data_IF_180377213827
#
_entry.id   IF_180377213827
#
_cell.length_a   1.000
_cell.length_b   1.000
_cell.length_c   1.000
_cell.angle_alpha   90.00
_cell.angle_beta   90.00
_cell.angle_gamma   90.00
#
_symmetry.space_group_name_H-M   'P 1'
#
loop_
_entity.id
_entity.type
_entity.pdbx_description
1 polymer ?
#
# COMPACT_ATOMS: atom_id res chain seq x y z
N UNK A 1 -13.90 15.74 -29.36
CA UNK A 1 -13.75 14.31 -28.92
C UNK A 1 -12.08 14.28 -28.96
N UNK A 2 -11.87 14.03 -27.39
CA UNK A 2 -10.59 13.67 -27.04
C UNK A 2 -9.77 12.30 -27.25
N UNK A 3 -9.00 12.46 -28.42
CA UNK A 3 -8.20 11.34 -28.68
C UNK A 3 -7.56 10.34 -27.53
N UNK A 4 -8.11 9.51 -27.16
CA UNK A 4 -7.61 8.79 -25.93
C UNK A 4 -5.96 7.91 -26.40
N UNK A 5 -5.28 8.93 -26.13
CA UNK A 5 -3.59 8.41 -26.15
C UNK A 5 -3.66 6.94 -25.53
N UNK A 6 -3.27 5.93 -26.23
CA UNK A 6 -2.83 4.68 -25.27
C UNK A 6 -2.03 4.84 -24.56
N UNK A 7 -2.13 4.17 -22.89
CA UNK A 7 -1.59 4.06 -22.03
C UNK A 7 -0.31 3.80 -22.36
N UNK A 8 0.60 4.84 -22.50
CA UNK A 8 2.21 4.02 -22.28
C UNK A 8 2.88 3.36 -21.45
N UNK A 9 4.00 2.79 -22.07
CA UNK A 9 4.45 1.67 -21.02
C UNK A 9 5.27 2.07 -19.56
N UNK A 10 5.10 3.76 -20.16
CA UNK A 10 5.39 4.65 -18.27
C UNK A 10 4.29 4.51 -17.45
N UNK A 11 2.89 4.82 -18.00
CA UNK A 11 1.78 4.93 -17.38
C UNK A 11 1.47 3.96 -16.59
N UNK A 12 2.30 2.71 -17.69
CA UNK A 12 1.78 1.33 -16.65
C UNK A 12 2.52 1.03 -15.73
N UNK A 13 3.88 1.12 -15.48
CA UNK A 13 5.04 1.32 -14.47
C UNK A 13 4.58 2.19 -13.11
N UNK A 14 3.87 3.48 -13.83
CA UNK A 14 3.66 4.48 -12.74
C UNK A 14 2.28 4.24 -11.95
N UNK A 15 1.21 2.99 -13.03
CA UNK A 15 0.04 2.64 -11.88
C UNK A 15 0.73 1.73 -11.04
N UNK A 16 1.81 1.13 -11.40
CA UNK A 16 2.25 -0.24 -11.08
C UNK A 16 2.62 0.37 -9.66
N UNK A 17 3.27 1.21 -9.49
CA UNK A 17 4.07 1.93 -8.04
C UNK A 17 3.33 2.44 -7.55
N UNK A 18 2.20 3.34 -8.10
CA UNK A 18 1.07 3.51 -7.31
C UNK A 18 0.26 2.65 -6.24
N UNK A 19 -0.14 1.31 -7.20
CA UNK A 19 -0.46 0.48 -6.24
C UNK A 19 0.14 -0.28 -5.40
N UNK A 20 1.86 -0.07 -5.84
CA UNK A 20 2.35 -0.89 -4.51
C UNK A 20 2.74 0.05 -3.38
N UNK A 21 2.04 1.30 -3.27
CA UNK A 21 2.24 1.89 -2.25
C UNK A 21 0.73 2.21 -1.40
N UNK A 22 -0.11 1.83 -1.70
CA UNK A 22 -1.63 2.02 -1.10
C UNK A 22 -1.86 3.17 -1.36
N UNK A 23 -2.48 3.51 -2.90
CA UNK A 23 -3.34 5.06 -2.97
C UNK A 23 -4.44 3.90 -3.19
N UNK A 24 -5.33 3.64 -2.37
CA UNK A 24 -6.76 3.53 -1.92
C UNK A 24 -7.56 4.81 -2.78
N UNK A 25 -8.63 3.90 -3.67
CA UNK A 25 -8.84 5.49 -4.61
C UNK A 25 -10.33 6.01 -3.34
N UNK A 26 -10.01 7.30 -3.37
CA UNK A 26 -11.22 8.05 -2.69
C UNK A 26 -12.58 7.58 -2.29
N UNK A 27 -12.87 7.09 -3.38
CA UNK A 27 -14.19 6.42 -2.89
C UNK A 27 -14.17 5.19 -1.98
N UNK A 28 -13.11 4.49 -2.27
CA UNK A 28 -13.32 3.49 -1.09
C UNK A 28 -12.52 3.62 0.67
N UNK A 29 -11.75 5.07 0.44
CA UNK A 29 -11.63 5.86 1.77
C UNK A 29 -12.98 6.75 2.17
N UNK A 30 -13.67 7.30 1.43
CA UNK A 30 -14.64 7.42 1.78
C UNK A 30 -15.92 6.65 2.35
N UNK A 31 -16.10 5.47 1.42
CA UNK A 31 -17.19 4.37 2.06
C UNK A 31 -17.09 3.86 3.13
N UNK A 32 -15.41 3.62 3.24
CA UNK A 32 -14.53 3.11 4.61
C UNK A 32 -14.79 4.14 5.70
N UNK A 33 -14.75 5.04 5.68
CA UNK A 33 -15.61 6.35 7.02
C UNK A 33 -16.52 6.31 6.56
N UNK A 34 -17.63 6.19 6.15
CA UNK A 34 -19.06 6.34 6.32
C UNK A 34 -19.65 4.97 7.10
N UNK A 35 -19.33 4.13 6.83
CA UNK A 35 -19.73 2.72 6.91
C UNK A 35 -19.08 2.16 7.87
N UNK A 36 -17.56 2.34 7.95
CA UNK A 36 -16.48 1.44 9.08
C UNK A 36 -16.15 1.88 10.11
N UNK A 37 -16.20 1.42 11.25
CA UNK A 37 -15.93 1.08 12.89
C UNK A 37 -14.62 1.79 13.16
N UNK A 38 -13.86 3.10 13.54
CA UNK A 38 -12.84 3.90 13.62
C UNK A 38 -11.86 2.16 14.48
N UNK A 39 -12.42 1.47 15.03
CA UNK A 39 -11.76 0.42 15.56
C UNK A 39 -10.89 -0.37 15.05
N UNK A 40 -11.49 -0.64 13.51
CA UNK A 40 -11.20 -1.70 12.47
C UNK A 40 -9.35 -1.26 11.78
N UNK A 41 -9.83 0.13 11.77
CA UNK A 41 -8.51 0.87 11.12
C UNK A 41 -7.15 0.91 11.94
N UNK A 42 -7.88 1.33 13.43
CA UNK A 42 -6.97 0.80 14.27
C UNK A 42 -6.00 -0.37 14.48
N UNK A 43 -7.01 -1.34 14.58
CA UNK A 43 -6.43 -2.75 14.48
C UNK A 43 -5.31 -2.99 12.96
N UNK A 44 -6.42 -2.73 12.03
CA UNK A 44 -5.51 -2.97 10.62
C UNK A 44 -4.03 -1.97 10.62
N UNK A 45 -4.18 -1.22 11.35
CA UNK A 45 -2.87 -0.22 11.75
C UNK A 45 -1.47 -0.38 12.32
N UNK A 46 -2.20 -1.38 13.34
CA UNK A 46 -1.06 -2.07 14.65
C UNK A 46 -1.08 -3.22 13.78
N UNK A 47 -1.86 -3.96 13.18
CA UNK A 47 -0.88 -5.14 12.53
C UNK A 47 0.00 -4.73 11.47
N UNK A 48 -0.43 -3.63 10.79
CA UNK A 48 0.34 -3.64 9.50
C UNK A 48 1.50 -3.13 10.04
N UNK A 49 2.08 -2.55 11.21
CA UNK A 49 3.04 -2.15 11.79
C UNK A 49 3.91 -2.86 12.52
N UNK A 50 3.01 -4.26 13.44
CA UNK A 50 3.70 -5.03 13.86
C UNK A 50 4.45 -5.74 12.75
N UNK A 51 3.44 -6.21 11.10
CA UNK A 51 4.14 -6.86 10.30
C UNK A 51 5.49 -5.94 9.61
N UNK A 52 5.43 -4.81 9.50
CA UNK A 52 6.41 -4.27 8.53
C UNK A 52 7.70 -4.16 9.76
N UNK A 53 7.54 -4.25 11.48
CA UNK A 53 8.65 -4.33 12.04
C UNK A 53 9.08 -5.65 12.06
N UNK A 54 8.42 -6.49 12.15
CA UNK A 54 9.13 -8.19 11.58
C UNK A 54 9.58 -8.62 10.65
N UNK A 55 9.39 -7.52 9.51
CA UNK A 55 10.01 -7.31 7.72
C UNK A 55 10.92 -7.11 8.26
N UNK A 56 11.91 -5.56 8.96
CA UNK A 56 12.87 -4.93 9.01
C UNK A 56 13.45 -6.26 10.15
N UNK A 57 13.04 -6.70 11.09
CA UNK A 57 13.85 -7.87 11.87
C UNK A 57 14.45 -8.65 11.24
N UNK A 58 13.50 -9.52 10.26
CA UNK A 58 14.32 -10.44 9.24
C UNK A 58 15.27 -10.26 8.41
N UNK A 59 15.13 -9.08 7.65
CA UNK A 59 16.22 -8.33 6.99
C UNK A 59 17.71 -8.50 8.08
N UNK A 60 17.59 -7.41 8.98
CA UNK A 60 18.71 -7.24 10.05
C UNK A 60 19.15 -8.70 10.50
N UNK A 61 18.53 -9.41 10.93
CA UNK A 61 19.02 -10.73 11.00
C UNK A 61 20.00 -11.54 9.65
N UNK A 62 18.83 -11.44 8.46
CA UNK A 62 19.39 -11.83 7.47
C UNK A 62 21.02 -11.12 7.27
N UNK A 63 21.22 -9.84 7.43
CA UNK A 63 22.55 -9.00 7.21
C UNK A 63 23.12 -9.87 8.22
N UNK A 64 23.02 -9.89 9.69
CA UNK A 64 23.94 -10.39 10.20
C UNK A 64 24.52 -11.95 10.65
N UNK A 65 23.98 -12.35 9.72
CA UNK A 65 23.96 -13.87 9.89
C UNK A 65 25.13 -13.92 7.98
N UNK A 66 24.78 -13.29 7.08
CA UNK A 66 25.78 -13.02 6.38
C UNK A 66 26.76 -12.14 6.20
N UNK A 67 27.29 -11.55 7.20
CA UNK A 67 28.43 -10.39 7.63
C UNK A 67 29.41 -11.87 8.81
#
# INVERSE_FOLDING_TARGET
MKARKGTGWLSVIQSTLSAAFGVQKRSKLERDFEEGKPADFIIAGVIGTALFVLVLIVIVNLILNLS
#
